data_IF_383900352310
#
_entry.id   IF_383900352310
#
_cell.length_a   1.000
_cell.length_b   1.000
_cell.length_c   1.000
_cell.angle_alpha   90.00
_cell.angle_beta   90.00
_cell.angle_gamma   90.00
#
_symmetry.space_group_name_H-M   'P 1'
#
loop_
_entity.id
_entity.type
_entity.pdbx_description
1 polymer ?
#
# COMPACT_ATOMS: atom_id res chain seq x y z
N UNK A 1 -32.04 -12.47 28.60
CA UNK A 1 -31.63 -11.08 28.71
C UNK A 1 -30.07 -10.44 28.46
N UNK A 2 -30.54 -10.06 27.01
CA UNK A 2 -28.95 -9.65 25.79
C UNK A 2 -28.51 -8.52 26.57
N UNK A 3 -26.92 -8.22 27.30
CA UNK A 3 -26.35 -7.61 28.04
C UNK A 3 -26.52 -6.09 26.99
N UNK A 4 -26.87 -5.09 27.06
CA UNK A 4 -26.79 -3.86 26.15
C UNK A 4 -25.60 -3.30 27.03
N UNK A 5 -24.66 -2.95 26.04
CA UNK A 5 -23.49 -1.82 26.52
C UNK A 5 -24.10 -0.66 26.98
N UNK A 6 -23.56 -0.34 28.01
CA UNK A 6 -24.13 1.19 28.74
C UNK A 6 -23.55 2.41 27.39
N UNK A 7 -24.74 3.29 27.40
CA UNK A 7 -24.56 4.22 26.27
C UNK A 7 -23.34 5.53 26.91
N UNK A 8 -23.34 5.43 28.24
CA UNK A 8 -22.13 6.35 28.41
C UNK A 8 -21.10 6.23 28.95
N UNK A 9 -20.76 4.57 28.87
CA UNK A 9 -19.43 3.98 29.34
C UNK A 9 -18.37 4.58 28.63
N UNK A 10 -17.45 4.67 28.84
CA UNK A 10 -16.17 5.26 28.14
C UNK A 10 -15.30 4.61 26.77
N UNK A 11 -15.72 4.71 25.98
CA UNK A 11 -14.54 3.92 24.68
C UNK A 11 -13.43 2.80 25.06
N UNK A 12 -13.63 1.68 24.63
CA UNK A 12 -12.53 0.91 24.91
C UNK A 12 -11.69 1.66 24.82
N UNK A 13 -10.94 1.42 24.91
CA UNK A 13 -9.08 1.50 24.90
C UNK A 13 -8.81 1.03 23.84
N UNK A 14 -8.96 1.32 22.86
CA UNK A 14 -8.50 0.78 21.34
C UNK A 14 -6.84 0.82 21.40
N UNK A 15 -6.49 -0.63 21.17
CA UNK A 15 -4.87 -1.56 21.35
C UNK A 15 -4.42 -0.17 19.59
N UNK A 16 -3.12 0.14 20.71
CA UNK A 16 -2.08 0.92 19.47
C UNK A 16 -2.16 0.26 18.39
N UNK A 17 -2.02 0.78 17.16
CA UNK A 17 -1.78 -0.08 16.01
C UNK A 17 -0.48 -0.59 15.90
N UNK A 18 -0.73 -1.70 15.84
CA UNK A 18 1.03 -2.72 15.61
C UNK A 18 2.02 -1.77 14.35
N UNK A 19 3.11 -2.04 14.71
CA UNK A 19 3.89 -0.87 13.31
C UNK A 19 3.89 -2.49 12.89
N UNK A 20 4.27 -2.11 11.11
CA UNK A 20 4.05 -2.79 10.27
C UNK A 20 5.56 -3.53 10.08
N UNK A 21 5.54 -4.75 9.67
CA UNK A 21 6.47 -5.60 9.80
C UNK A 21 7.57 -5.41 8.91
N UNK A 22 6.79 -4.94 7.60
CA UNK A 22 7.61 -4.82 5.90
C UNK A 22 7.83 -3.37 6.12
N UNK A 23 8.02 -2.51 7.14
CA UNK A 23 8.53 -1.08 6.77
C UNK A 23 9.80 -0.92 6.59
N UNK A 24 10.39 -1.77 6.41
CA UNK A 24 12.12 -2.01 6.24
C UNK A 24 12.59 -1.42 4.62
N UNK A 25 11.35 -2.03 4.05
CA UNK A 25 11.46 -1.75 2.54
C UNK A 25 11.06 -0.36 2.23
N UNK A 26 10.59 0.72 2.68
CA UNK A 26 9.99 1.65 2.84
C UNK A 26 11.76 2.88 3.00
N UNK A 27 12.60 2.05 4.06
CA UNK A 27 13.70 3.05 4.44
C UNK A 27 14.26 3.42 3.58
N UNK A 28 14.86 2.79 2.74
CA UNK A 28 15.65 3.15 1.28
C UNK A 28 15.24 4.56 0.82
N UNK A 29 13.20 4.71 0.33
CA UNK A 29 12.90 5.63 0.08
C UNK A 29 12.72 7.13 0.73
N UNK A 30 13.01 6.55 2.72
CA UNK A 30 12.73 7.55 3.53
C UNK A 30 14.08 9.26 3.31
N UNK A 31 14.83 8.52 2.56
CA UNK A 31 16.38 9.62 2.59
C UNK A 31 16.56 10.20 1.10
N UNK A 32 15.02 9.87 0.46
CA UNK A 32 14.58 11.24 -0.28
C UNK A 32 13.89 12.42 0.09
N UNK A 33 14.35 13.51 -0.26
CA UNK A 33 13.50 14.44 -0.01
C UNK A 33 12.44 14.87 -0.37
N UNK A 34 11.88 14.27 -1.64
CA UNK A 34 10.47 14.31 -1.89
C UNK A 34 9.47 12.94 -1.79
N UNK A 35 10.06 12.30 -0.98
CA UNK A 35 9.54 11.10 0.40
C UNK A 35 8.22 11.55 0.69
N UNK A 36 7.47 11.32 0.78
CA UNK A 36 6.21 11.32 1.66
C UNK A 36 5.59 9.75 2.23
N UNK A 37 5.32 9.46 3.24
CA UNK A 37 4.72 8.69 3.60
C UNK A 37 3.01 8.80 4.58
N UNK A 38 2.06 8.04 4.18
CA UNK A 38 1.05 8.26 4.48
C UNK A 38 0.49 6.21 4.74
N UNK A 39 -0.37 6.45 5.88
CA UNK A 39 -1.15 5.43 6.62
C UNK A 39 -2.46 5.05 5.75
N UNK A 40 -2.29 4.16 4.82
CA UNK A 40 -4.21 3.94 3.92
C UNK A 40 -4.69 2.77 4.45
N UNK A 41 -5.69 2.61 4.41
CA UNK A 41 -6.15 1.12 4.65
C UNK A 41 -5.84 0.60 5.93
N UNK A 42 -4.60 0.83 7.11
CA UNK A 42 -3.97 -0.02 7.61
C UNK A 42 -2.69 -0.74 7.17
N UNK A 43 -2.40 0.18 6.01
CA UNK A 43 -0.99 -0.08 5.52
C UNK A 43 0.22 1.23 5.44
N UNK A 44 0.53 1.46 5.51
CA UNK A 44 1.68 2.03 4.76
C UNK A 44 2.38 2.59 3.37
N UNK A 45 1.92 3.43 2.67
CA UNK A 45 2.05 4.02 1.55
C UNK A 45 3.21 5.19 1.49
N UNK A 46 3.66 4.41 0.96
CA UNK A 46 5.42 5.72 0.13
C UNK A 46 4.74 6.32 -1.50
N UNK A 47 4.86 7.61 -0.74
CA UNK A 47 5.09 8.84 -2.31
C UNK A 47 6.25 8.99 -2.58
N UNK A 48 6.43 9.53 -3.62
CA UNK A 48 7.48 10.57 -4.46
C UNK A 48 6.81 11.46 -5.36
N UNK A 49 7.62 12.69 -5.43
CA UNK A 49 6.76 13.36 -6.53
C UNK A 49 5.17 13.64 -6.01
N UNK A 50 4.24 13.61 -5.04
CA UNK A 50 3.19 13.45 -4.70
C UNK A 50 2.36 12.19 -5.60
N UNK A 51 3.34 11.62 -6.35
CA UNK A 51 3.10 10.14 -7.28
C UNK A 51 3.23 8.53 -6.30
N UNK A 52 2.02 7.89 -5.72
CA UNK A 52 2.12 6.43 -5.06
C UNK A 52 2.98 5.37 -6.08
N UNK A 53 3.84 5.03 -5.05
CA UNK A 53 4.40 4.00 -6.01
C UNK A 53 4.32 2.57 -5.09
N UNK A 54 4.48 2.60 -4.00
CA UNK A 54 4.71 1.21 -3.69
C UNK A 54 3.85 1.40 -2.19
N UNK A 55 3.13 0.34 -1.42
CA UNK A 55 2.58 0.52 -0.26
C UNK A 55 2.91 -1.01 0.31
N UNK A 56 3.08 -0.88 1.39
CA UNK A 56 3.64 -2.18 2.54
C UNK A 56 2.58 -2.44 3.71
N UNK A 57 2.26 -4.13 3.24
CA UNK A 57 0.74 -4.50 4.20
C UNK A 57 1.76 -5.68 5.01
N UNK A 58 0.88 -5.49 6.02
CA UNK A 58 1.54 -6.94 6.95
C UNK A 58 0.19 -7.07 7.86
N UNK A 59 -0.65 -7.51 7.01
CA UNK A 59 -2.23 -8.22 7.33
C UNK A 59 -2.29 -9.43 7.08
N UNK A 60 -3.66 -10.24 6.83
CA UNK A 60 -3.97 -11.63 6.52
C UNK A 60 -3.51 -11.11 5.04
N UNK A 61 -3.64 -12.74 4.33
CA UNK A 61 -3.98 -12.76 3.29
C UNK A 61 -5.41 -12.12 2.19
N UNK A 62 -5.44 -11.53 1.52
CA UNK A 62 -4.46 -11.00 0.32
C UNK A 62 -3.42 -9.42 0.56
N UNK A 63 -3.37 -9.38 1.91
CA UNK A 63 -2.87 -7.95 2.33
C UNK A 63 -1.71 -8.02 3.00
N UNK A 64 -0.74 -9.04 2.73
CA UNK A 64 0.43 -9.90 3.43
C UNK A 64 1.78 -9.60 2.28
N UNK A 65 2.14 -8.38 1.98
CA UNK A 65 3.35 -7.88 1.20
C UNK A 65 3.46 -6.62 0.67
N UNK A 66 3.88 -6.64 -0.91
CA UNK A 66 4.09 -5.43 -1.33
C UNK A 66 3.38 -5.18 -2.25
N UNK A 67 2.43 -4.02 -2.33
CA UNK A 67 1.50 -3.12 -3.30
C UNK A 67 2.16 -2.53 -4.53
N UNK A 68 2.63 -3.28 -5.56
CA UNK A 68 3.13 -2.09 -6.33
C UNK A 68 2.18 -1.19 -7.49
N UNK A 69 2.19 0.04 -7.09
CA UNK A 69 1.20 1.04 -7.59
C UNK A 69 1.55 1.26 -9.28
N UNK A 70 1.13 1.04 -10.06
CA UNK A 70 1.40 0.76 -11.46
C UNK A 70 0.07 0.61 -12.53
N UNK A 71 0.00 1.05 -13.73
CA UNK A 71 -0.89 1.11 -14.26
C UNK A 71 -1.11 -0.32 -15.51
N UNK A 72 -2.52 -1.04 -15.64
CA UNK A 72 -2.41 -2.08 -16.11
C UNK A 72 -1.56 -2.34 -17.43
N UNK A 73 -1.40 -1.40 -18.18
CA UNK A 73 -0.92 -1.31 -19.64
C UNK A 73 0.65 -1.82 -18.98
N UNK A 74 1.52 -1.36 -17.98
CA UNK A 74 2.72 -1.79 -17.80
C UNK A 74 3.21 -3.06 -16.92
N UNK A 75 1.83 -3.92 -16.79
CA UNK A 75 1.42 -5.23 -16.03
C UNK A 75 2.57 -5.99 -16.44
N UNK A 76 2.45 -6.27 -17.65
CA UNK A 76 2.83 -7.07 -18.75
C UNK A 76 5.00 -6.88 -18.50
N UNK A 77 5.60 -5.42 -18.71
CA UNK A 77 6.55 -5.64 -18.93
C UNK A 77 7.17 -5.79 -17.66
N UNK A 78 6.64 -5.16 -15.98
CA UNK A 78 7.08 -5.45 -15.10
C UNK A 78 7.06 -7.14 -14.34
N UNK A 79 5.83 -7.62 -15.00
CA UNK A 79 5.72 -9.20 -14.31
C UNK A 79 7.19 -10.10 -15.36
N UNK A 80 7.33 -9.24 -16.44
CA UNK A 80 8.74 -10.10 -16.89
C UNK A 80 9.87 -10.01 -16.80
N UNK A 81 10.00 -8.63 -15.83
CA UNK A 81 11.02 -8.14 -15.35
C UNK A 81 11.25 -8.32 -14.11
N UNK A 82 10.60 -8.86 -13.26
CA UNK A 82 10.23 -9.27 -11.38
C UNK A 82 9.38 -10.60 -11.57
N UNK A 83 9.56 -11.64 -11.94
CA UNK A 83 9.54 -13.20 -11.84
C UNK A 83 9.14 -12.70 -10.14
N UNK A 84 7.34 -13.13 -10.23
CA UNK A 84 6.65 -12.87 -8.45
C UNK A 84 5.91 -12.00 -8.41
N UNK A 85 5.60 -11.41 -9.14
CA UNK A 85 5.10 -10.22 -9.39
C UNK A 85 3.46 -10.80 -10.05
N UNK A 86 2.13 -10.28 -9.55
CA UNK A 86 0.95 -11.14 -9.65
C UNK A 86 -0.26 -9.95 -9.47
N UNK A 87 -0.92 -9.64 -10.20
CA UNK A 87 -1.58 -8.80 -10.09
C UNK A 87 -2.78 -9.12 -8.90
N UNK A 88 -2.79 -7.89 -7.82
CA UNK A 88 -3.60 -8.10 -6.55
C UNK A 88 -4.92 -8.66 -7.15
N UNK A 89 -5.73 -9.89 -6.03
CA UNK A 89 -6.80 -9.94 -6.20
C UNK A 89 -8.40 -9.42 -6.25
N UNK A 90 -7.91 -8.44 -4.84
CA UNK A 90 -8.73 -7.21 -4.69
C UNK A 90 -8.73 -5.89 -5.36
N UNK A 91 -6.96 -5.24 -5.61
CA UNK A 91 -6.69 -4.44 -6.28
C UNK A 91 -6.13 -4.87 -7.55
N UNK A 92 -6.71 -5.30 -8.60
CA UNK A 92 -6.57 -6.19 -9.59
C UNK A 92 -6.41 -5.14 -10.83
N UNK A 93 -5.55 -3.44 -10.62
CA UNK A 93 -5.38 -2.42 -11.01
C UNK A 93 -3.94 -2.23 -10.45
N UNK A 94 -3.69 -3.17 -9.48
CA UNK A 94 -1.90 -3.14 -9.25
C UNK A 94 -1.54 -3.98 -9.25
N UNK A 95 -0.02 -4.24 -9.30
CA UNK A 95 0.59 -5.63 -9.21
C UNK A 95 0.81 -6.03 -7.42
N UNK A 96 1.43 -7.01 -6.87
CA UNK A 96 1.23 -7.23 -5.67
C UNK A 96 2.62 -8.41 -5.40
N UNK A 97 3.22 -8.73 -4.61
CA UNK A 97 4.06 -9.35 -4.12
C UNK A 97 3.58 -9.75 -2.70
N UNK A 98 3.33 -11.37 -2.96
CA UNK A 98 2.96 -11.83 -1.48
C UNK A 98 4.28 -11.80 -0.66
N UNK A 99 4.75 -11.70 0.97
CA UNK A 99 5.36 -11.93 1.90
C UNK A 99 5.69 -13.62 1.83
N UNK A 100 5.14 -14.36 1.58
CA UNK A 100 5.62 -15.85 1.56
C UNK A 100 6.58 -15.99 -0.03
N UNK A 101 6.84 -15.41 -0.30
CA UNK A 101 7.42 -15.71 -1.96
C UNK A 101 8.56 -16.36 -1.45
N UNK A 102 9.67 -17.17 -1.93
CA UNK A 102 10.59 -16.83 -1.62
C UNK A 102 12.36 -16.32 -1.94
N UNK A 103 11.72 -15.46 -3.20
CA UNK A 103 12.15 -14.37 -3.53
C UNK A 103 12.05 -12.85 -2.52
N UNK A 104 11.02 -12.80 -2.11
CA UNK A 104 10.83 -11.71 -0.99
C UNK A 104 11.26 -10.51 -1.49
N UNK A 105 12.39 -10.50 -0.49
CA UNK A 105 13.19 -10.04 0.31
C UNK A 105 14.13 -9.20 -0.91
N UNK A 106 14.70 -9.77 -1.91
CA UNK A 106 15.05 -9.16 -2.70
C UNK A 106 14.24 -8.76 -3.79
N UNK A 107 12.88 -8.78 -3.87
CA UNK A 107 12.05 -8.53 -4.98
C UNK A 107 11.99 -7.25 -4.35
N UNK A 108 11.29 -7.20 -3.17
CA UNK A 108 11.05 -5.73 -2.55
C UNK A 108 11.88 -5.09 -2.51
N UNK A 109 13.03 -5.18 -2.72
CA UNK A 109 14.74 -4.49 -2.54
C UNK A 109 14.87 -3.98 -3.49
N UNK A 110 14.24 -4.85 -5.17
CA UNK A 110 14.36 -3.92 -6.62
C UNK A 110 13.38 -3.18 -6.47
N UNK A 111 12.20 -3.16 -6.31
CA UNK A 111 11.05 -2.43 -6.06
C UNK A 111 10.89 -1.34 -5.43
N UNK A 112 11.71 -1.26 -4.10
CA UNK A 112 12.16 -0.50 -3.68
C UNK A 112 13.23 0.95 -4.27
N UNK A 113 14.25 0.05 -4.79
CA UNK A 113 15.27 1.06 -6.07
C UNK A 113 14.38 1.08 -7.26
N UNK A 114 13.56 0.67 -7.80
CA UNK A 114 12.79 0.96 -8.94
C UNK A 114 11.73 2.30 -8.73
N UNK A 115 11.33 2.56 -7.18
CA UNK A 115 10.90 3.30 -7.20
C UNK A 115 11.58 4.54 -6.44
N UNK A 116 12.65 4.64 -5.86
CA UNK A 116 14.06 5.27 -6.26
C UNK A 116 14.58 6.05 -7.36
N UNK A 117 14.75 5.45 -8.43
CA UNK A 117 14.87 5.82 -9.75
C UNK A 117 14.08 6.50 -10.25
N UNK A 118 12.64 6.96 -9.75
CA UNK A 118 11.24 7.43 -10.00
C UNK A 118 11.07 6.17 -12.15
N UNK A 119 10.97 5.35 -11.57
CA UNK A 119 10.85 4.48 -13.06
C UNK A 119 9.10 4.66 -13.59
N UNK A 120 9.34 5.24 -15.01
CA UNK A 120 8.30 5.63 -15.52
C UNK A 120 6.98 4.38 -15.30
N UNK A 121 7.32 3.31 -14.98
CA UNK A 121 6.46 1.95 -15.15
C UNK A 121 5.94 1.83 -13.86
N UNK A 122 6.25 2.63 -12.78
CA UNK A 122 5.51 2.90 -11.40
C UNK A 122 5.93 4.20 -10.99
N UNK A 123 4.64 4.53 -9.84
CA UNK A 123 3.79 5.58 -10.02
C UNK A 123 3.23 6.18 -10.10
N UNK A 124 1.80 6.27 -9.26
CA UNK A 124 0.20 6.74 -10.11
C UNK A 124 0.09 7.85 -9.38
N UNK A 125 -0.13 9.13 -9.47
CA UNK A 125 -0.24 10.22 -9.56
C UNK A 125 -2.31 9.57 -8.80
N UNK A 126 -2.31 9.92 -7.68
CA UNK A 126 -3.59 9.88 -7.17
C UNK A 126 -4.83 10.96 -7.51
N UNK A 127 -5.66 10.41 -8.34
CA UNK A 127 -6.50 11.69 -9.16
C UNK A 127 -7.61 12.15 -7.81
N UNK A 128 -7.16 13.47 -7.97
CA UNK A 128 -7.97 14.05 -6.80
C UNK A 128 -9.64 13.80 -6.76
N UNK A 129 -9.75 12.88 -5.43
CA UNK A 129 -11.54 12.61 -6.02
C UNK A 129 -12.24 14.33 -5.98
N UNK A 130 -13.05 14.36 -7.13
CA UNK A 130 -14.17 15.12 -6.95
C UNK A 130 -14.74 15.53 -6.20
N UNK A 131 -15.09 16.46 -5.00
CA UNK A 131 -15.88 16.37 -4.22
C UNK A 131 -17.54 15.79 -4.21
N UNK A 132 -17.78 14.41 -3.91
CA UNK A 132 -19.24 13.91 -3.67
C UNK A 132 -19.87 15.23 -3.14
N UNK A 133 -20.92 15.95 -4.13
CA UNK A 133 -22.00 16.65 -3.16
C UNK A 133 -22.81 15.76 -2.34
N UNK A 134 -22.72 15.71 -0.85
CA UNK A 134 -23.59 14.98 -0.30
C UNK A 134 -24.72 15.42 -0.42
N UNK A 135 -25.24 14.86 -1.25
CA UNK A 135 -27.07 14.82 -1.27
C UNK A 135 -27.41 14.56 0.66
N UNK A 136 -27.50 15.17 1.28
CA UNK A 136 -28.21 15.27 2.50
C UNK A 136 -29.74 14.96 1.80
N UNK A 137 -30.73 14.14 2.09
CA UNK A 137 -32.03 14.36 1.80
C UNK A 137 -32.16 13.29 0.60
N UNK A 138 -32.98 11.92 1.33
CA UNK A 138 -34.32 11.03 1.03
C UNK A 138 -35.00 10.51 1.70
#
# INVERSE_FOLDING_TARGET
MRNRPDPFAPPRKQPSPRPNSLLWILEPLERDANYTHRKMFGCDAAYLDESLYLVVADRDDPWSGVLVCTSKERHAALMSEIPGLTPHPVLGKWLYLPQGDEAFESTAEKLAALALARDPRVGVIPRPKSPRRKTWRA
#
